data_IF_837777776865
#
_entry.id   IF_837777776865
#
_cell.length_a   1.000
_cell.length_b   1.000
_cell.length_c   1.000
_cell.angle_alpha   90.00
_cell.angle_beta   90.00
_cell.angle_gamma   90.00
#
_symmetry.space_group_name_H-M   'P 1'
#
loop_
_entity.id
_entity.type
_entity.pdbx_description
1 polymer ?
#
# COMPACT_ATOMS: atom_id res chain seq x y z
N UNK A 1 13.47 18.07 10.04
CA UNK A 1 12.27 19.12 10.37
C UNK A 1 11.35 18.43 9.85
N UNK A 2 10.31 19.19 9.30
CA UNK A 2 9.01 18.46 8.90
C UNK A 2 8.10 19.34 8.13
N UNK A 3 8.32 19.28 6.50
CA UNK A 3 8.50 20.31 5.53
C UNK A 3 7.29 20.32 5.28
N UNK A 4 6.33 19.42 4.97
CA UNK A 4 5.49 19.15 4.89
C UNK A 4 4.12 19.19 5.71
N UNK A 5 4.62 19.25 6.47
CA UNK A 5 3.41 19.34 8.10
C UNK A 5 2.85 17.90 8.17
N UNK A 6 3.25 16.49 8.14
CA UNK A 6 2.66 15.34 7.80
C UNK A 6 2.58 14.44 9.36
N UNK A 7 3.73 14.90 9.99
CA UNK A 7 4.31 14.41 11.20
C UNK A 7 5.21 13.48 10.70
N UNK A 8 5.74 13.55 9.67
CA UNK A 8 7.03 12.25 9.45
C UNK A 8 8.12 13.25 9.17
N UNK A 9 9.03 13.03 10.28
CA UNK A 9 9.77 14.16 10.09
C UNK A 9 10.87 13.80 8.80
N UNK A 10 11.55 14.93 8.04
CA UNK A 10 12.46 14.97 6.70
C UNK A 10 13.13 13.96 6.61
N UNK A 11 14.33 13.87 8.06
CA UNK A 11 15.14 12.41 8.08
C UNK A 11 14.66 11.09 7.83
N UNK A 12 13.61 11.00 8.14
CA UNK A 12 13.23 9.88 7.79
C UNK A 12 12.51 9.69 6.13
N UNK A 13 11.88 10.29 5.67
CA UNK A 13 11.02 10.57 4.55
C UNK A 13 12.42 10.42 3.31
N UNK A 14 13.62 11.12 4.01
CA UNK A 14 14.37 11.43 2.88
C UNK A 14 14.69 12.45 1.57
N UNK A 15 15.16 12.35 0.47
CA UNK A 15 15.50 13.21 -0.45
C UNK A 15 14.89 12.03 -1.71
N UNK A 16 14.45 10.99 -1.52
CA UNK A 16 13.67 9.92 -2.52
C UNK A 16 12.85 11.03 -3.43
N UNK A 17 12.17 10.24 -3.99
CA UNK A 17 10.78 10.96 -5.20
C UNK A 17 10.67 9.66 -5.66
N UNK A 18 9.67 8.98 -4.96
CA UNK A 18 9.16 7.17 -5.06
C UNK A 18 7.99 7.80 -6.54
N UNK A 19 6.90 8.47 -6.42
CA UNK A 19 5.88 8.36 -7.34
C UNK A 19 6.49 8.84 -8.69
N UNK A 20 7.49 10.09 -8.65
CA UNK A 20 8.20 10.55 -9.59
C UNK A 20 7.43 11.60 -10.10
N UNK A 21 6.75 12.61 -8.82
CA UNK A 21 5.95 13.63 -9.55
C UNK A 21 6.79 14.85 -9.24
N UNK A 22 8.24 14.74 -9.14
CA UNK A 22 8.76 16.27 -9.11
C UNK A 22 9.14 16.51 -7.43
N UNK A 23 8.71 15.85 -6.85
CA UNK A 23 8.72 16.60 -5.38
C UNK A 23 9.55 15.11 -4.61
N UNK A 24 10.54 15.80 -4.07
CA UNK A 24 11.09 14.55 -3.44
C UNK A 24 10.20 14.53 -1.85
N UNK A 25 10.61 13.26 -1.43
CA UNK A 25 9.33 12.58 -0.17
C UNK A 25 8.97 13.57 0.78
N UNK A 26 10.19 14.30 1.63
CA UNK A 26 10.05 14.85 2.71
C UNK A 26 9.33 16.58 2.39
N UNK A 27 8.87 16.52 1.04
CA UNK A 27 8.13 18.04 0.65
C UNK A 27 6.62 17.28 0.08
N UNK A 28 6.49 15.71 -0.21
CA UNK A 28 5.40 15.74 -0.88
C UNK A 28 4.23 14.86 0.58
N UNK A 29 2.96 14.91 0.46
CA UNK A 29 2.31 15.20 1.23
C UNK A 29 1.61 13.09 0.55
N UNK A 30 2.14 12.36 0.13
CA UNK A 30 1.44 11.34 -0.85
C UNK A 30 2.30 10.41 -1.48
N UNK A 31 3.54 10.24 -0.85
CA UNK A 31 5.05 10.17 -1.31
C UNK A 31 5.21 9.00 -2.41
N UNK A 32 4.20 7.76 -2.15
CA UNK A 32 4.14 6.94 -3.16
C UNK A 32 2.87 7.11 -4.51
N UNK A 33 2.03 8.15 -3.97
CA UNK A 33 0.97 8.80 -5.28
C UNK A 33 -0.12 7.47 -5.28
N UNK A 34 -0.34 6.96 -4.24
CA UNK A 34 -1.24 5.87 -4.35
C UNK A 34 -2.83 6.50 -4.37
N UNK A 35 -2.62 7.98 -3.51
CA UNK A 35 -3.98 8.77 -3.28
C UNK A 35 -4.32 8.51 -1.57
N UNK A 36 -3.66 7.92 -0.83
CA UNK A 36 -3.85 8.03 0.23
C UNK A 36 -2.61 8.66 1.16
N UNK A 37 -2.84 9.93 1.93
CA UNK A 37 -1.74 10.54 2.35
C UNK A 37 -0.74 9.88 3.66
N UNK A 38 0.48 10.65 3.50
CA UNK A 38 1.80 10.12 4.19
C UNK A 38 1.19 10.02 5.53
N UNK A 39 0.49 11.21 6.14
CA UNK A 39 0.34 11.03 7.71
C UNK A 39 -0.97 10.11 7.70
N UNK A 40 -2.03 9.48 7.07
CA UNK A 40 -2.67 8.39 7.15
C UNK A 40 -2.14 6.67 7.04
N UNK A 41 -1.31 6.82 6.41
CA UNK A 41 -0.51 5.51 5.93
C UNK A 41 0.39 5.42 7.39
N UNK A 42 1.34 6.49 7.50
CA UNK A 42 2.54 6.44 8.73
C UNK A 42 3.70 5.69 7.96
N UNK A 43 4.37 5.57 9.82
CA UNK A 43 5.80 4.73 9.26
C UNK A 43 5.79 3.28 9.79
N UNK A 44 4.70 2.74 9.69
CA UNK A 44 4.71 1.38 9.39
C UNK A 44 5.26 0.27 8.61
N UNK A 45 5.52 -0.77 8.43
CA UNK A 45 6.09 -1.70 7.38
C UNK A 45 5.02 -2.96 7.62
N UNK A 46 4.10 -3.00 7.22
CA UNK A 46 2.85 -4.46 7.62
C UNK A 46 3.37 -5.48 6.93
N UNK A 47 3.94 -5.53 5.80
CA UNK A 47 4.23 -6.67 4.97
C UNK A 47 5.53 -6.95 5.38
N UNK A 48 6.29 -6.27 5.83
CA UNK A 48 7.95 -6.59 5.79
C UNK A 48 9.02 -6.39 5.15
N UNK A 49 8.51 -6.15 3.54
CA UNK A 49 9.32 -5.90 2.75
C UNK A 49 10.81 -4.63 3.04
N UNK A 50 10.10 -3.90 3.77
CA UNK A 50 11.56 -2.77 4.10
C UNK A 50 11.25 -1.53 3.85
N UNK A 51 9.98 -1.36 2.92
CA UNK A 51 9.59 0.01 2.81
C UNK A 51 8.47 0.27 3.89
N UNK A 52 8.54 1.50 4.41
CA UNK A 52 7.64 2.11 5.23
C UNK A 52 6.50 2.39 4.24
N UNK A 53 5.07 1.73 4.95
CA UNK A 53 3.56 2.02 4.20
C UNK A 53 3.49 3.52 3.35
N UNK A 54 3.89 4.64 3.87
CA UNK A 54 3.80 6.03 3.20
C UNK A 54 4.64 5.88 1.77
N UNK A 55 5.35 5.09 1.45
CA UNK A 55 6.41 4.56 0.83
C UNK A 55 6.14 3.01 0.21
N UNK A 56 5.08 2.58 -0.07
CA UNK A 56 5.18 1.13 -0.19
C UNK A 56 3.55 1.10 -0.93
N UNK A 57 3.05 1.25 -2.25
CA UNK A 57 1.95 1.03 -2.89
C UNK A 57 1.30 -0.55 -2.74
N UNK A 58 1.71 -0.95 -2.01
CA UNK A 58 1.11 -2.49 -1.65
C UNK A 58 1.37 -2.84 -0.34
N UNK A 59 0.93 -1.98 0.50
CA UNK A 59 1.42 -1.93 2.26
C UNK A 59 0.98 -3.39 3.10
N UNK A 60 0.13 -4.19 2.37
CA UNK A 60 -0.40 -5.29 2.70
C UNK A 60 0.11 -6.42 2.52
N UNK A 61 1.05 -6.38 0.87
CA UNK A 61 1.75 -7.31 0.19
C UNK A 61 0.72 -8.51 -0.33
N UNK A 62 -0.85 -8.20 -0.49
CA UNK A 62 -1.58 -9.01 -1.23
C UNK A 62 -1.91 -9.15 -2.19
N UNK A 63 -1.51 -8.17 -3.07
CA UNK A 63 -1.08 -7.78 -4.81
C UNK A 63 -2.32 -7.19 -5.23
N UNK A 64 -2.94 -6.18 -4.32
CA UNK A 64 -3.80 -5.36 -4.80
C UNK A 64 -3.37 -3.77 -4.56
N UNK A 65 -3.25 -3.30 -5.42
CA UNK A 65 -2.53 -1.56 -4.80
C UNK A 65 -3.31 -1.38 -3.90
N UNK A 66 -2.59 -0.30 -2.96
CA UNK A 66 -3.36 0.81 -1.74
C UNK A 66 -4.70 1.41 -2.80
N UNK A 67 -4.14 2.57 -3.65
CA UNK A 67 -5.06 2.90 -4.47
C UNK A 67 -6.16 2.38 -4.78
N UNK A 68 -6.56 0.86 -4.59
CA UNK A 68 -7.45 0.20 -5.55
C UNK A 68 -8.37 0.01 -4.19
N UNK A 69 -7.66 -0.35 -3.14
CA UNK A 69 -7.97 -1.03 -1.55
C UNK A 69 -8.44 0.40 -1.02
N UNK A 70 -7.88 1.56 -0.73
CA UNK A 70 -7.97 2.91 -0.08
C UNK A 70 -8.57 2.69 1.91
N UNK A 71 -9.03 3.25 2.27
CA UNK A 71 -9.14 3.51 3.63
C UNK A 71 -10.37 3.59 4.27
N UNK A 72 -10.68 2.34 3.66
CA UNK A 72 -12.13 1.61 3.09
C UNK A 72 -12.16 0.71 5.02
N UNK A 73 -12.87 -0.12 5.46
CA UNK A 73 -12.72 -1.01 6.44
C UNK A 73 -13.94 -2.18 5.99
N UNK A 74 -13.50 -3.29 4.90
CA UNK A 74 -14.69 -3.63 4.26
C UNK A 74 -15.59 -4.85 5.09
N UNK A 75 -14.75 -5.44 6.26
CA UNK A 75 -14.35 -6.41 6.99
C UNK A 75 -14.78 -6.16 8.58
N UNK A 76 -14.90 -5.07 8.84
CA UNK A 76 -15.41 -4.22 10.09
C UNK A 76 -14.49 -4.59 11.30
N UNK A 77 -13.53 -5.25 11.33
CA UNK A 77 -12.28 -5.46 12.30
C UNK A 77 -11.48 -4.00 12.22
N UNK A 78 -11.72 -3.15 12.41
CA UNK A 78 -10.97 -1.83 12.38
C UNK A 78 -9.69 -1.89 11.57
N UNK A 79 -9.22 -2.67 10.79
CA UNK A 79 -7.89 -2.38 10.23
C UNK A 79 -8.16 -1.99 9.08
N UNK A 80 -8.16 -0.66 8.13
CA UNK A 80 -8.24 -0.36 7.05
C UNK A 80 -7.75 -1.17 5.77
N UNK A 81 -8.14 -0.87 4.71
CA UNK A 81 -8.31 -2.16 3.48
C UNK A 81 -6.80 -2.65 3.00
N UNK A 82 -6.33 -1.05 2.62
CA UNK A 82 -4.98 -1.12 2.63
C UNK A 82 -3.78 -1.74 3.57
N UNK A 83 -4.40 -2.17 4.92
CA UNK A 83 -3.21 -2.46 5.88
C UNK A 83 -4.01 -4.19 5.69
N UNK A 84 -4.89 -4.35 5.93
CA UNK A 84 -5.92 -5.11 5.95
C UNK A 84 -5.41 -6.89 4.69
N UNK A 85 -4.51 -7.75 5.11
CA UNK A 85 -4.56 -8.80 4.21
C UNK A 85 -5.21 -10.00 3.92
N UNK A 86 -6.49 -9.80 4.82
CA UNK A 86 -7.75 -10.48 4.78
C UNK A 86 -9.01 -9.71 5.00
N UNK A 87 -8.87 -8.76 4.38
CA UNK A 87 -10.19 -8.01 3.52
C UNK A 87 -11.33 -8.44 3.15
N UNK A 88 -11.22 -9.64 3.45
CA UNK A 88 -12.68 -10.76 3.19
C UNK A 88 -13.25 -11.29 4.62
N UNK A 89 -13.76 -10.51 4.98
CA UNK A 89 -15.00 -10.51 6.45
C UNK A 89 -15.22 -12.15 6.49
N UNK A 90 -14.91 -12.87 7.43
CA UNK A 90 -15.21 -14.27 8.25
C UNK A 90 -14.89 -15.34 6.89
N UNK A 91 -13.84 -16.27 6.94
CA UNK A 91 -13.55 -17.44 6.32
C UNK A 91 -14.41 -18.15 5.54
N UNK A 92 -12.88 -17.65 4.26
CA UNK A 92 -13.06 -18.97 3.48
C UNK A 92 -11.39 -18.69 2.50
N UNK A 93 -10.44 -19.12 2.84
CA UNK A 93 -9.05 -18.96 1.85
C UNK A 93 -9.79 -19.43 0.39
N UNK A 94 -9.41 -18.06 -0.38
CA UNK A 94 -9.37 -18.09 -1.73
C UNK A 94 -7.98 -17.27 -2.10
N UNK A 95 -7.12 -18.49 -1.85
CA UNK A 95 -5.80 -18.23 -2.80
C UNK A 95 -6.10 -17.05 -4.30
N UNK A 96 -5.54 -16.30 -4.09
CA UNK A 96 -4.92 -15.50 -5.33
C UNK A 96 -4.96 -16.48 -6.63
N UNK A 97 -5.70 -17.38 -7.12
CA UNK A 97 -5.19 -17.67 -8.00
C UNK A 97 -4.50 -16.91 -9.01
N UNK A 98 -3.34 -16.68 -9.14
CA UNK A 98 -2.17 -16.26 -10.20
C UNK A 98 -3.07 -16.32 -11.87
N UNK A 99 -3.41 -14.59 -12.42
CA UNK A 99 -3.62 -14.97 -13.74
C UNK A 99 -2.69 -15.70 -14.80
N UNK A 100 -2.70 -17.18 -14.85
CA UNK A 100 -1.94 -17.72 -15.63
C UNK A 100 -2.84 -17.63 -16.97
N UNK A 101 -2.50 -17.13 -17.97
CA UNK A 101 -3.43 -17.13 -18.97
C UNK A 101 -3.84 -18.57 -19.51
N UNK A 102 -4.71 -18.91 -19.75
CA UNK A 102 -5.29 -20.67 -20.15
C UNK A 102 -4.52 -20.69 -21.07
N UNK A 103 -3.20 -21.61 -20.97
CA UNK A 103 -2.96 -21.89 -22.20
C UNK A 103 -4.03 -23.05 -22.79
N UNK A 104 -4.29 -23.13 -23.81
CA UNK A 104 -5.41 -24.54 -24.07
C UNK A 104 -4.64 -25.27 -24.16
N UNK A 105 -4.74 -26.62 -23.41
CA UNK A 105 -4.34 -27.51 -23.21
C UNK A 105 -5.62 -28.70 -24.28
N UNK A 106 -5.76 -28.19 -25.61
CA UNK A 106 -6.61 -29.43 -26.23
C UNK A 106 -5.65 -30.68 -26.39
N UNK A 107 -5.84 -31.55 -25.11
CA UNK A 107 -6.19 -33.42 -25.85
C UNK A 107 -7.29 -34.02 -25.14
N UNK A 108 -7.05 -34.92 -26.18
CA UNK A 108 -6.57 -35.56 -26.83
C UNK A 108 -7.03 -35.96 -28.20
#
# INVERSE_FOLDING_TARGET
ADSDGDGIPDVVEGTGDLDSDGLPNYLDADSDGDGIPDVVEGTGDLDGDGLPNYLDADSDGDGIPDAVEGTGDADGDGIPNYLDPDNRSGSAGVVYRVYLPLVARSAP
#
